data_IF_920355231061
#
_entry.id   IF_920355231061
#
_cell.length_a   1.000
_cell.length_b   1.000
_cell.length_c   1.000
_cell.angle_alpha   90.00
_cell.angle_beta   90.00
_cell.angle_gamma   90.00
#
_symmetry.space_group_name_H-M   'P 1'
#
loop_
_entity.id
_entity.type
_entity.pdbx_description
1 polymer ?
#
# COMPACT_ATOMS: atom_id res chain seq x y z
N UNK A 1 7.04 -4.41 24.85
CA UNK A 1 6.07 -3.13 24.49
C UNK A 1 4.89 -3.75 23.20
N UNK A 2 3.77 -2.94 22.97
CA UNK A 2 2.68 -2.91 22.37
C UNK A 2 2.22 -1.67 21.21
N UNK A 3 1.94 -1.90 20.70
CA UNK A 3 1.06 -1.33 19.24
C UNK A 3 0.15 -1.27 18.89
N UNK A 4 -0.43 -0.37 19.71
CA UNK A 4 -2.01 -0.43 18.78
C UNK A 4 -2.48 0.54 17.47
N UNK A 5 -3.10 -0.21 16.42
CA UNK A 5 -3.29 0.52 15.49
C UNK A 5 -4.94 0.47 15.57
N UNK A 6 -5.69 1.94 15.14
CA UNK A 6 -6.94 2.08 15.36
C UNK A 6 -7.69 2.50 14.25
N UNK A 7 -8.60 1.72 13.72
CA UNK A 7 -9.11 2.03 11.96
C UNK A 7 -8.50 1.04 11.51
N UNK A 8 -10.07 -0.03 10.66
CA UNK A 8 -9.71 -0.80 10.13
C UNK A 8 -10.06 -0.37 8.33
N UNK A 9 -10.02 0.71 8.34
CA UNK A 9 -9.54 1.15 6.65
C UNK A 9 -8.09 0.76 6.11
N UNK A 10 -8.46 1.07 4.91
CA UNK A 10 -6.67 0.86 4.51
C UNK A 10 -5.59 1.38 4.92
N UNK A 11 -5.49 2.34 5.50
CA UNK A 11 -4.32 3.37 5.82
C UNK A 11 -4.07 2.57 7.34
N UNK A 12 -4.93 2.27 8.26
CA UNK A 12 -4.98 1.26 9.58
C UNK A 12 -4.59 -0.15 9.34
N UNK A 13 -5.17 -0.30 8.47
CA UNK A 13 -4.72 -2.00 8.14
C UNK A 13 -3.17 -2.34 7.26
N UNK A 14 -3.16 -1.26 6.86
CA UNK A 14 -1.38 -1.00 5.83
C UNK A 14 -0.83 -0.98 7.17
N UNK A 15 -0.70 -0.13 7.88
CA UNK A 15 0.15 0.32 8.92
C UNK A 15 0.49 -1.02 10.07
N UNK A 16 -1.10 -2.08 10.62
CA UNK A 16 -1.18 -2.69 11.55
C UNK A 16 -0.14 -3.98 10.36
N UNK A 17 -0.43 -4.19 9.09
CA UNK A 17 0.28 -4.97 8.07
C UNK A 17 1.86 -4.74 8.62
N UNK A 18 2.64 -3.87 8.31
CA UNK A 18 3.85 -3.26 8.66
C UNK A 18 4.53 -3.68 9.50
N UNK A 19 4.34 -3.26 10.71
CA UNK A 19 4.61 -3.26 11.60
C UNK A 19 4.30 -4.91 12.18
N UNK A 20 3.61 -5.50 12.07
CA UNK A 20 3.23 -6.73 12.28
C UNK A 20 4.52 -7.56 11.33
N UNK A 21 4.82 -7.01 10.38
CA UNK A 21 5.90 -7.89 9.37
C UNK A 21 7.03 -7.53 10.01
N UNK A 22 7.81 -6.77 9.69
CA UNK A 22 9.00 -6.33 10.54
C UNK A 22 8.92 -6.48 11.65
N UNK A 23 8.32 -6.62 13.06
CA UNK A 23 8.01 -7.23 14.48
C UNK A 23 7.97 -8.82 14.49
N UNK A 24 7.62 -9.84 13.49
CA UNK A 24 7.50 -10.83 13.17
C UNK A 24 8.27 -11.45 14.25
N UNK A 25 9.47 -11.12 14.67
CA UNK A 25 10.90 -12.17 14.96
C UNK A 25 10.91 -10.93 16.25
N UNK A 26 10.47 -10.30 16.68
CA UNK A 26 10.44 -9.83 18.14
C UNK A 26 9.62 -10.26 19.16
N UNK A 27 9.62 -11.38 19.81
CA UNK A 27 8.51 -11.70 21.07
C UNK A 27 8.38 -10.79 21.91
N UNK A 28 9.47 -9.12 21.92
CA UNK A 28 8.43 -8.41 22.85
C UNK A 28 7.63 -6.88 22.54
N UNK A 29 7.27 -7.12 21.47
CA UNK A 29 6.78 -6.59 20.65
C UNK A 29 5.22 -7.14 20.27
N UNK A 30 4.30 -6.49 20.66
CA UNK A 30 2.90 -6.82 19.97
C UNK A 30 2.07 -6.06 19.07
N UNK A 31 1.55 -6.24 18.22
CA UNK A 31 0.86 -5.23 17.41
C UNK A 31 -0.42 -5.76 17.16
N UNK A 32 -1.55 -4.78 17.54
CA UNK A 32 -2.85 -5.26 17.59
C UNK A 32 -3.70 -3.94 16.81
N UNK A 33 -4.62 -4.33 16.19
CA UNK A 33 -5.25 -3.37 15.67
C UNK A 33 -6.98 -3.51 16.06
N UNK A 34 -7.21 -2.53 16.50
CA UNK A 34 -8.85 -1.84 16.50
C UNK A 34 -9.56 -1.80 15.68
N UNK A 35 -10.90 -2.47 15.30
CA UNK A 35 -12.06 -1.38 14.49
C UNK A 35 -12.80 -2.21 14.80
N UNK A 36 -13.97 -1.42 13.81
CA UNK A 36 -15.26 -1.40 14.33
C UNK A 36 -15.53 -2.26 13.00
N UNK A 37 -16.18 -3.44 13.54
CA UNK A 37 -16.58 -4.53 11.92
C UNK A 37 -18.08 -4.07 11.36
N UNK A 38 -18.78 -3.17 12.12
CA UNK A 38 -20.08 -2.66 11.52
C UNK A 38 -19.81 -2.02 10.34
N UNK A 39 -18.72 -0.70 10.38
CA UNK A 39 -18.26 -0.28 9.51
C UNK A 39 -17.83 -0.62 8.21
N UNK A 40 -18.27 -0.33 7.37
CA UNK A 40 -18.29 -0.98 5.98
C UNK A 40 -16.72 -0.03 5.33
N UNK A 41 -15.85 -0.55 4.09
CA UNK A 41 -15.03 -0.13 3.50
C UNK A 41 -15.33 0.72 2.43
N UNK A 42 -15.08 2.02 2.37
CA UNK A 42 -15.72 3.02 1.42
C UNK A 42 -15.37 2.09 -0.19
N UNK A 43 -16.94 2.21 -1.20
CA UNK A 43 -16.44 1.55 -2.37
C UNK A 43 -16.02 2.41 -3.24
N UNK A 44 -14.71 2.52 -3.21
CA UNK A 44 -13.99 3.61 -3.57
C UNK A 44 -12.40 2.95 -4.71
N UNK A 45 -12.42 3.26 -5.60
CA UNK A 45 -10.46 2.54 -5.43
C UNK A 45 -9.71 3.20 -5.05
N UNK A 46 -8.11 2.75 -4.85
CA UNK A 46 -7.32 3.03 -4.01
C UNK A 46 -6.35 2.74 -4.95
N UNK A 47 -5.73 4.68 -4.64
CA UNK A 47 -3.96 4.44 -6.03
C UNK A 47 -2.96 4.00 -4.40
N UNK A 48 -1.96 3.31 -4.89
CA UNK A 48 -0.62 3.02 -3.62
C UNK A 48 0.09 3.45 -4.52
N UNK A 49 1.37 3.82 -3.88
CA UNK A 49 2.91 3.92 -3.45
C UNK A 49 3.77 2.75 -4.49
N UNK A 50 4.57 2.68 -5.34
CA UNK A 50 4.68 1.18 -5.50
C UNK A 50 5.10 0.90 -3.97
N UNK A 51 6.08 1.30 -3.19
CA UNK A 51 6.40 0.29 -2.10
C UNK A 51 5.82 -0.33 -1.42
N UNK A 52 4.43 0.20 -1.47
CA UNK A 52 3.18 -1.13 -1.36
C UNK A 52 2.90 -2.48 -1.35
N UNK A 53 3.11 -2.23 -2.92
CA UNK A 53 2.95 -3.38 -3.30
C UNK A 53 4.11 -4.71 -2.98
N UNK A 54 5.18 -3.97 -1.85
CA UNK A 54 6.56 -5.03 -1.98
C UNK A 54 6.24 -5.40 -0.44
N UNK A 55 5.47 -4.64 -0.12
CA UNK A 55 4.71 -4.85 1.48
C UNK A 55 4.11 -6.23 1.68
N UNK A 56 2.94 -5.97 0.50
CA UNK A 56 2.19 -7.10 0.22
C UNK A 56 2.25 -8.49 -0.59
N UNK A 57 3.46 -8.14 -1.30
CA UNK A 57 4.32 -9.37 -1.54
C UNK A 57 4.73 -9.87 -0.54
N UNK A 58 6.05 -9.29 0.19
CA UNK A 58 7.01 -10.09 1.55
C UNK A 58 6.15 -10.74 2.73
N UNK A 59 4.89 -9.60 2.98
CA UNK A 59 3.73 -10.13 4.12
C UNK A 59 2.85 -11.30 3.61
N UNK A 60 2.17 -11.16 2.77
CA UNK A 60 1.08 -11.91 2.30
C UNK A 60 1.45 -12.84 0.92
N UNK A 61 2.56 -12.67 0.30
CA UNK A 61 2.39 -13.32 -0.68
C UNK A 61 1.54 -13.09 -1.66
N UNK A 62 1.37 -11.77 -1.85
CA UNK A 62 0.03 -11.43 -2.66
C UNK A 62 1.09 -10.55 -4.06
N UNK A 63 0.93 -10.56 -5.00
CA UNK A 63 1.40 -10.62 -6.43
C UNK A 63 0.42 -9.40 -7.00
N UNK A 64 1.70 -8.57 -7.65
CA UNK A 64 0.69 -7.69 -8.54
C UNK A 64 -0.04 -8.51 -10.13
N UNK A 65 0.28 -9.00 -10.13
CA UNK A 65 0.18 -9.80 -11.57
C UNK A 65 -1.09 -10.88 -10.85
N UNK A 66 -1.71 -11.33 -10.35
CA UNK A 66 -2.34 -12.10 -9.92
C UNK A 66 -2.85 -11.84 -8.56
N UNK A 67 -3.40 -10.80 -8.07
CA UNK A 67 -4.05 -10.45 -7.56
C UNK A 67 -5.81 -10.69 -7.54
N UNK A 68 -6.39 -11.00 -6.10
CA UNK A 68 -8.19 -10.96 -6.69
C UNK A 68 -8.67 -9.46 -6.28
N UNK A 69 -7.83 -8.54 -6.05
CA UNK A 69 -8.60 -7.02 -6.40
C UNK A 69 -7.90 -6.57 -7.57
N UNK A 70 -7.60 -6.91 -8.35
CA UNK A 70 -7.17 -6.67 -9.96
C UNK A 70 -6.11 -5.60 -9.72
N UNK A 71 -5.63 -5.44 -8.93
CA UNK A 71 -4.68 -4.55 -9.07
C UNK A 71 -3.54 -4.25 -10.40
N UNK A 72 -3.63 -2.99 -10.51
CA UNK A 72 -2.97 -2.44 -12.07
C UNK A 72 -1.43 -1.46 -11.65
N UNK A 73 -0.43 -1.72 -12.29
CA UNK A 73 0.59 -0.38 -11.79
C UNK A 73 0.10 0.98 -11.98
N UNK A 74 0.23 1.72 -11.41
CA UNK A 74 0.85 3.08 -11.29
C UNK A 74 1.98 3.36 -11.98
N UNK A 75 1.92 4.31 -13.05
CA UNK A 75 2.75 4.61 -14.00
C UNK A 75 3.31 5.84 -13.71
N UNK A 76 2.64 6.22 -13.12
CA UNK A 76 2.73 7.89 -12.88
C UNK A 76 1.63 9.04 -12.34
N UNK A 77 1.72 9.95 -12.39
CA UNK A 77 1.02 11.13 -11.97
C UNK A 77 0.89 12.14 -12.94
N UNK A 78 0.14 12.55 -14.09
CA UNK A 78 -0.19 13.92 -15.10
C UNK A 78 -1.31 14.67 -13.93
N UNK A 79 -0.04 15.62 -13.70
CA UNK A 79 -0.96 17.09 -13.53
C UNK A 79 -1.31 18.31 -14.59
N UNK A 80 -2.19 18.34 -14.92
CA UNK A 80 -2.73 19.46 -15.59
C UNK A 80 -3.18 20.81 -15.13
N UNK A 81 -2.95 21.91 -15.71
CA UNK A 81 -3.16 23.07 -15.37
C UNK A 81 -2.56 23.07 -13.97
N UNK A 82 -1.34 22.88 -13.53
CA UNK A 82 -0.65 23.39 -12.26
C UNK A 82 -0.16 24.22 -12.34
N UNK A 83 0.53 24.64 -12.94
CA UNK A 83 1.74 25.91 -13.54
C UNK A 83 1.13 27.07 -14.76
N UNK A 84 1.22 28.31 -14.80
CA UNK A 84 1.06 28.92 -15.95
C UNK A 84 2.05 28.54 -16.56
N UNK A 85 3.42 28.63 -16.00
CA UNK A 85 4.68 28.34 -16.69
C UNK A 85 5.11 26.81 -17.77
N UNK A 86 4.82 25.67 -17.01
CA UNK A 86 4.08 24.51 -17.09
C UNK A 86 2.86 23.86 -17.23
N UNK A 87 2.63 24.22 -17.85
CA UNK A 87 0.72 23.27 -17.92
C UNK A 87 0.41 21.87 -17.95
N UNK A 88 1.40 21.12 -18.20
CA UNK A 88 0.83 19.92 -17.83
C UNK A 88 2.77 18.90 -17.45
N UNK A 89 2.52 18.74 -16.83
CA UNK A 89 3.83 17.98 -16.32
C UNK A 89 3.54 16.45 -16.03
N UNK A 90 4.22 15.59 -15.82
CA UNK A 90 3.75 14.10 -15.74
C UNK A 90 5.08 13.76 -14.92
N UNK A 91 4.93 13.27 -13.91
CA UNK A 91 6.17 12.70 -12.70
C UNK A 91 5.38 11.10 -12.63
N UNK A 92 6.14 10.41 -13.27
CA UNK A 92 6.39 9.20 -14.16
C UNK A 92 7.30 8.50 -12.32
N UNK A 93 6.36 7.71 -11.98
CA UNK A 93 7.24 6.60 -10.75
C UNK A 93 7.96 5.68 -11.46
N UNK A 94 9.37 5.22 -10.53
CA UNK A 94 10.23 4.19 -10.88
C UNK A 94 10.28 3.21 -11.21
N UNK A 95 10.55 2.50 -12.33
CA UNK A 95 9.41 1.14 -12.87
C UNK A 95 10.36 0.29 -12.15
N UNK A 96 11.34 0.83 -12.02
CA UNK A 96 12.69 -0.32 -11.49
C UNK A 96 11.95 -1.13 -9.97
N UNK A 97 11.24 -0.66 -9.59
CA UNK A 97 10.32 -0.98 -8.32
C UNK A 97 9.71 -1.90 -8.64
N UNK A 98 8.60 -1.70 -9.68
CA UNK A 98 7.63 -2.83 -10.08
C UNK A 98 8.18 -3.98 -10.66
N UNK A 99 9.08 -3.83 -11.73
CA UNK A 99 10.19 -5.00 -12.40
C UNK A 99 10.47 -5.72 -11.36
N UNK A 100 11.07 -5.56 -10.20
CA UNK A 100 11.66 -6.60 -9.24
C UNK A 100 10.83 -7.18 -8.59
N UNK A 101 9.42 -6.80 -8.69
CA UNK A 101 8.66 -7.83 -7.92
C UNK A 101 7.70 -8.56 -9.04
N UNK A 102 8.11 -8.11 -10.53
CA UNK A 102 7.11 -8.96 -11.60
C UNK A 102 7.88 -10.71 -11.97
N UNK A 103 9.13 -10.69 -11.47
CA UNK A 103 10.10 -11.73 -11.54
C UNK A 103 9.29 -13.07 -10.67
N UNK A 104 9.24 -14.61 -11.21
CA UNK A 104 8.33 -15.17 -10.52
C UNK A 104 9.55 -16.22 -9.91
#
# INVERSE_FOLDING_TARGET
MKITVIGGGNAGVWTALHYGYYTLNNKNIEVELIHDPEIDSFPVGQGMTPGLSSLLYFACDINWYHNEVRATPKLGILYENWSKRIPNLFHEFPFNQVAMQADP
#
